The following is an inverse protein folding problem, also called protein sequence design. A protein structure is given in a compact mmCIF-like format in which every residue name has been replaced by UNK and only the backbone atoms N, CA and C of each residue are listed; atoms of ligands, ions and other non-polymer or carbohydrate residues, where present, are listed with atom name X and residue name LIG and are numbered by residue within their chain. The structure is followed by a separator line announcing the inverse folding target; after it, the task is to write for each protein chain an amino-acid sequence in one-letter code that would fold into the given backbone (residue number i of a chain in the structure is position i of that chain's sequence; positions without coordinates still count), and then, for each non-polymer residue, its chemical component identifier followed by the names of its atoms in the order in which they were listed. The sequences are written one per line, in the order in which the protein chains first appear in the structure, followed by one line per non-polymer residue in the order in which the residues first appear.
data_IF_296359140920
#
_entry.id   IF_296359140920
#
_cell.length_a   1.000
_cell.length_b   1.000
_cell.length_c   1.000
_cell.angle_alpha   90.00
_cell.angle_beta   90.00
_cell.angle_gamma   90.00
#
_symmetry.space_group_name_H-M   'P 1'
#
loop_
_entity.id
_entity.type
_entity.pdbx_description
1 polymer ?
#
# COMPACT_ATOMS: atom_id res chain seq x y z
N UNK A 1 13.46 -13.86 -2.83
CA UNK A 1 12.21 -15.25 -2.21
C UNK A 1 11.96 -14.92 -0.94
N UNK A 2 10.54 -14.28 -0.11
CA UNK A 2 10.05 -14.24 0.46
C UNK A 2 10.17 -15.85 1.31
N UNK A 3 10.36 -15.96 2.88
CA UNK A 3 10.31 -17.28 3.70
C UNK A 3 8.82 -17.09 3.90
N UNK A 4 8.15 -17.64 3.80
CA UNK A 4 6.69 -17.92 4.46
C UNK A 4 7.05 -19.24 5.51
N UNK A 5 8.17 -19.88 5.49
CA UNK A 5 8.33 -20.50 6.34
C UNK A 5 8.45 -20.40 8.12
N UNK A 6 7.56 -20.85 9.27
CA UNK A 6 7.38 -20.75 10.36
C UNK A 6 5.72 -19.93 10.25
N UNK A 7 5.32 -18.72 9.36
CA UNK A 7 4.06 -18.23 9.59
C UNK A 7 2.96 -19.16 9.61
N UNK A 8 2.06 -18.53 10.42
CA UNK A 8 0.53 -18.85 10.46
C UNK A 8 -0.14 -18.81 9.58
N UNK A 9 -1.19 -19.42 9.45
CA UNK A 9 -1.95 -19.35 8.42
C UNK A 9 -2.88 -18.03 8.13
N UNK A 10 -2.87 -16.94 9.13
CA UNK A 10 -3.41 -15.59 9.96
C UNK A 10 -2.27 -14.84 9.00
N UNK A 11 -1.17 -14.86 9.33
CA UNK A 11 0.34 -13.86 8.61
C UNK A 11 0.14 -14.36 7.47
N UNK A 12 0.40 -15.27 6.75
CA UNK A 12 0.49 -16.01 5.54
C UNK A 12 -0.67 -15.20 4.56
N UNK A 13 -2.12 -15.08 5.10
CA UNK A 13 -3.38 -14.34 4.55
C UNK A 13 -3.06 -12.81 4.71
N UNK A 14 -2.76 -12.46 5.82
CA UNK A 14 -2.76 -10.77 5.70
C UNK A 14 -1.53 -10.35 5.05
N UNK A 15 -0.58 -10.95 4.72
CA UNK A 15 0.38 -11.18 3.64
C UNK A 15 0.08 -11.35 1.95
N UNK A 16 -1.05 -12.20 1.87
CA UNK A 16 -1.91 -11.77 0.69
C UNK A 16 -2.82 -10.86 0.14
N UNK A 17 -2.88 -10.01 1.47
CA UNK A 17 -4.00 -8.78 1.50
C UNK A 17 -3.12 -7.65 1.13
N UNK A 18 -1.89 -7.67 1.86
CA UNK A 18 -0.69 -6.91 1.54
C UNK A 18 -0.21 -6.36 -0.06
N UNK A 19 0.00 -7.59 -0.24
CA UNK A 19 0.07 -7.92 -1.99
C UNK A 19 -0.83 -7.47 -2.65
N UNK A 20 -1.98 -7.71 -2.35
CA UNK A 20 -3.04 -7.32 -3.18
C UNK A 20 -3.30 -5.56 -3.47
N UNK A 21 -2.89 -4.98 -2.33
CA UNK A 21 -2.95 -3.36 -2.28
C UNK A 21 -1.85 -3.10 -3.17
N UNK A 22 -0.38 -3.32 -2.55
CA UNK A 22 1.06 -2.83 -3.37
C UNK A 22 0.20 -3.18 -5.22
N UNK A 23 -0.07 -4.40 -5.05
CA UNK A 23 -0.44 -4.25 -6.69
C UNK A 23 -1.26 -3.15 -7.29
N UNK A 24 -2.83 -2.79 -6.39
CA UNK A 24 -3.24 -1.55 -6.67
C UNK A 24 -2.98 -0.34 -6.61
N UNK A 25 -1.92 0.13 -5.81
CA UNK A 25 -1.31 1.10 -5.80
C UNK A 25 -0.01 1.42 -6.73
N UNK A 26 0.18 -0.08 -7.33
CA UNK A 26 1.48 0.43 -8.33
C UNK A 26 0.35 0.60 -10.09
N UNK A 27 -0.98 -0.37 -9.70
CA UNK A 27 -1.45 0.05 -11.37
C UNK A 27 -2.42 1.39 -11.02
N UNK A 28 -2.28 2.03 -9.63
CA UNK A 28 -2.84 3.39 -9.57
C UNK A 28 -1.83 4.69 -10.15
N UNK A 29 -0.90 3.97 -9.42
CA UNK A 29 0.38 5.28 -9.41
C UNK A 29 1.68 5.37 -10.78
N UNK A 30 2.02 6.06 -11.50
CA UNK A 30 3.30 5.95 -11.87
C UNK A 30 4.43 6.31 -11.18
N UNK A 31 5.97 5.88 -11.17
CA UNK A 31 6.72 6.32 -10.77
C UNK A 31 7.05 5.99 -9.38
N UNK A 32 6.28 5.07 -8.91
CA UNK A 32 6.60 3.84 -7.48
C UNK A 32 7.87 3.79 -7.38
N UNK A 33 8.69 3.67 -6.33
CA UNK A 33 9.89 3.55 -6.00
C UNK A 33 9.98 2.65 -4.55
N UNK A 34 9.13 2.78 -3.71
CA UNK A 34 8.69 1.90 -2.48
C UNK A 34 7.61 2.21 -1.64
N UNK A 35 7.12 1.49 -1.49
CA UNK A 35 5.55 1.40 -0.16
C UNK A 35 5.71 0.55 0.68
N UNK A 36 5.81 1.47 1.99
CA UNK A 36 6.03 1.10 3.44
C UNK A 36 4.08 0.65 3.68
N UNK A 37 4.10 -0.35 4.18
CA UNK A 37 2.78 -1.00 5.33
C UNK A 37 2.96 -0.45 6.50
N UNK A 38 2.15 0.44 7.13
CA UNK A 38 2.19 0.29 8.57
C UNK A 38 0.57 0.26 9.10
N UNK A 39 0.60 0.21 10.53
CA UNK A 39 -0.57 0.00 11.61
C UNK A 39 -2.24 -0.69 10.69
N UNK A 40 -1.89 -1.49 10.40
CA UNK A 40 -2.90 -2.33 9.54
C UNK A 40 -4.02 -2.75 10.41
N UNK A 41 -5.09 -2.35 9.98
CA UNK A 41 -6.22 -2.91 10.73
C UNK A 41 -7.08 -3.89 9.95
N UNK A 42 -6.50 -5.45 9.88
CA UNK A 42 -7.71 -6.49 9.06
C UNK A 42 -8.72 -6.85 9.73
N UNK A 43 -9.72 -7.11 8.83
CA UNK A 43 -10.83 -7.52 9.41
C UNK A 43 -10.96 -9.20 9.41
N UNK A 44 -12.24 -9.55 10.46
CA UNK A 44 -12.52 -10.64 10.78
C UNK A 44 -14.21 -10.89 10.93
N UNK A 45 -15.03 -11.42 9.69
CA UNK A 45 -14.66 -12.32 8.70
C UNK A 45 -13.21 -11.28 7.90
N UNK A 46 -12.97 -11.86 6.96
CA UNK A 46 -11.59 -10.96 6.15
C UNK A 46 -12.57 -9.96 4.85
N UNK A 47 -12.58 -9.10 4.65
CA UNK A 47 -13.23 -8.09 3.67
C UNK A 47 -12.37 -7.01 3.40
N UNK A 48 -12.87 -5.62 3.88
CA UNK A 48 -12.44 -4.59 3.98
C UNK A 48 -11.43 -4.37 4.94
N UNK A 49 -10.40 -3.48 4.69
CA UNK A 49 -9.14 -3.61 6.36
C UNK A 49 -8.46 -2.18 5.75
N UNK A 50 -8.24 -2.03 6.78
CA UNK A 50 -7.34 -0.57 6.56
C UNK A 50 -6.33 -0.08 6.75
N UNK A 51 -5.06 0.60 6.39
CA UNK A 51 -3.48 0.44 6.72
C UNK A 51 -3.42 2.02 6.90
N UNK A 52 -1.94 2.48 7.42
CA UNK A 52 -1.19 3.45 6.88
C UNK A 52 0.13 2.84 5.78
N UNK A 53 -0.13 4.04 4.85
CA UNK A 53 0.81 3.84 4.05
C UNK A 53 2.54 5.00 3.49
N UNK A 54 3.12 4.31 3.68
CA UNK A 54 3.90 5.56 3.04
C UNK A 54 4.72 5.11 1.45
N UNK A 55 4.78 6.39 0.76
CA UNK A 55 5.21 5.82 -0.52
C UNK A 55 5.92 6.95 -0.84
N UNK A 56 6.83 6.14 -1.46
CA UNK A 56 8.31 6.92 -2.13
C UNK A 56 8.24 6.71 -3.71
N UNK A 57 8.39 8.01 -4.54
CA UNK A 57 8.59 8.38 -5.64
C UNK A 57 9.78 8.28 -6.32
N UNK A 58 10.17 8.17 -7.55
CA UNK A 58 11.26 8.46 -8.25
C UNK A 58 12.42 9.93 -7.61
N UNK A 59 10.84 10.97 -7.77
CA UNK A 59 11.21 12.10 -7.87
C UNK A 59 12.06 12.43 -6.41
N UNK A 60 12.23 11.51 -5.52
CA UNK A 60 12.19 11.26 -3.90
C UNK A 60 11.14 12.08 -3.16
N UNK A 61 9.83 12.28 -3.73
CA UNK A 61 8.84 12.80 -3.12
C UNK A 61 8.41 11.34 -1.90
N UNK A 62 7.76 11.73 -0.67
CA UNK A 62 7.58 10.91 -0.06
C UNK A 62 5.95 11.35 0.37
N UNK A 63 4.78 10.25 0.24
CA UNK A 63 3.32 10.99 0.18
C UNK A 63 3.09 9.46 1.59
N UNK A 64 2.97 10.20 2.70
CA UNK A 64 1.87 8.70 3.91
C UNK A 64 0.57 9.18 4.27
N UNK A 65 0.18 8.28 3.72
CA UNK A 65 -1.09 8.65 4.46
C UNK A 65 -2.37 7.01 4.55
N UNK A 66 -3.16 7.27 5.11
CA UNK A 66 -4.41 6.40 5.83
C UNK A 66 -5.05 5.55 4.28
N UNK A 67 -5.58 4.19 4.26
CA UNK A 67 -6.23 4.08 3.14
C UNK A 67 -6.55 2.41 3.49
N UNK A 68 -8.09 3.37 3.20
CA UNK A 68 -8.87 1.53 3.18
C UNK A 68 -8.90 0.84 2.06
N UNK A 69 -8.91 -0.40 2.01
CA UNK A 69 -9.09 -1.45 0.84
C UNK A 69 -9.59 -2.41 0.93
N UNK A 70 -10.70 -2.61 -0.39
CA UNK A 70 -11.63 -3.88 0.04
C UNK A 70 -11.08 -4.83 -0.84
N UNK A 71 -10.98 -6.36 -0.51
CA UNK A 71 -10.80 -7.33 -1.09
C UNK A 71 -11.69 -8.07 -1.93
N UNK A 72 -13.25 -7.49 -2.05
CA UNK A 72 -13.59 -8.11 -2.89
C UNK A 72 -13.93 -7.00 -3.85
N UNK A 73 -13.61 -5.73 -4.46
CA UNK A 73 -13.33 -4.85 -5.21
C UNK A 73 -11.96 -4.12 -5.77
N UNK A 74 -11.06 -4.54 -4.96
CA UNK A 74 -10.03 -4.37 -4.93
C UNK A 74 -9.69 -2.68 -4.57
N UNK A 75 -10.32 -1.97 -4.28
CA UNK A 75 -10.62 -0.54 -4.54
C UNK A 75 -10.30 -0.11 -2.99
N UNK A 76 -9.38 1.18 -3.32
CA UNK A 76 -8.25 1.85 -2.25
C UNK A 76 -9.05 3.35 -2.53
N UNK A 77 -9.75 3.53 -0.83
CA UNK A 77 -10.21 4.89 -0.20
C UNK A 77 -9.73 5.15 0.44
N UNK A 78 -9.41 6.58 -0.13
CA UNK A 78 -8.41 7.54 0.94
C UNK A 78 -9.22 7.98 2.18
N UNK A 79 -8.74 7.31 3.31
CA UNK A 79 -9.23 7.14 4.60
C UNK A 79 -8.14 8.67 5.41
N UNK A 80 -7.98 9.18 5.19
CA UNK A 80 -7.01 10.09 5.82
C UNK A 80 -7.81 11.69 5.63
N UNK A 81 -8.26 12.47 7.23
CA UNK A 81 -8.39 13.84 7.46
C UNK A 81 -7.78 14.81 6.02
N UNK A 82 -8.43 15.77 6.03
CA UNK A 82 -8.13 16.82 5.56
C UNK A 82 -7.28 17.80 5.90
N UNK A 83 -6.60 18.41 5.31
CA UNK A 83 -5.07 19.15 5.65
C UNK A 83 -4.11 19.81 4.60
N UNK A 84 -3.69 21.23 4.67
CA UNK A 84 -2.95 21.62 3.77
C UNK A 84 -1.89 20.75 2.70
N UNK A 85 -0.69 19.82 3.63
CA UNK A 85 -0.50 19.06 2.91
C UNK A 85 -1.04 17.63 2.28
N UNK A 86 -2.05 17.28 3.13
CA UNK A 86 -2.95 16.95 2.41
C UNK A 86 -3.82 16.66 1.03
N UNK A 87 -3.91 18.00 0.71
CA UNK A 87 -4.42 18.60 -0.27
C UNK A 87 -3.30 18.44 -1.63
N UNK A 88 -1.95 19.09 -1.13
CA UNK A 88 -1.07 19.03 -2.32
C UNK A 88 -0.50 17.36 -2.34
N UNK A 89 -0.97 16.62 -1.51
CA UNK A 89 -0.04 15.15 -1.93
C UNK A 89 -1.31 14.44 -2.81
N UNK A 90 -2.72 14.98 -2.57
CA UNK A 90 -3.87 14.58 -3.51
C UNK A 90 -3.56 15.10 -4.79
N UNK A 91 -3.35 16.29 -5.15
CA UNK A 91 -3.16 16.89 -6.28
C UNK A 91 -1.73 16.18 -7.22
N UNK A 92 -0.74 15.77 -6.21
CA UNK A 92 0.31 15.64 -7.12
C UNK A 92 0.15 13.73 -6.94
N UNK A 93 -0.81 13.01 -6.49
CA UNK A 93 -1.11 11.80 -6.50
C UNK A 93 -1.97 11.47 -7.78
N UNK A 94 -2.61 12.60 -7.97
CA UNK A 94 -4.06 12.66 -9.21
C UNK A 94 -3.10 13.43 -10.55
N UNK A 95 -2.28 13.83 -10.17
CA UNK A 95 -1.12 14.30 -11.72
C UNK A 95 -0.03 13.55 -11.88
N UNK A 96 0.07 12.24 -10.98
CA UNK A 96 1.10 10.96 -11.36
C UNK A 96 -0.10 9.83 -11.44
N UNK A 97 -1.30 9.87 -12.10
CA UNK A 97 -1.77 8.78 -12.35
C UNK A 97 -1.24 7.93 -12.90
N UNK A 98 -0.95 6.72 -12.75
CA UNK A 98 -0.93 5.83 -14.45
C UNK A 98 -0.22 4.64 -13.63
N UNK A 99 0.93 3.36 -14.37
CA UNK A 99 1.28 2.37 -13.72
C UNK A 99 2.15 2.13 -13.61
N UNK A 100 2.81 2.01 -12.45
CA UNK A 100 4.40 1.34 -12.32
C UNK A 100 4.67 0.29 -12.91
N UNK A 101 5.54 0.14 -13.60
CA UNK A 101 5.69 -1.18 -14.43
C UNK A 101 7.17 -1.59 -13.58
N UNK A 102 8.12 -1.12 -13.12
CA UNK A 102 9.15 -1.15 -12.95
C UNK A 102 8.97 -2.16 -11.40
N UNK A 103 10.24 -2.75 -11.17
CA UNK A 103 9.82 -2.96 -9.60
C UNK A 103 10.44 -2.17 -8.80
N UNK A 104 9.13 -2.34 -7.38
CA UNK A 104 9.74 -1.32 -6.54
C UNK A 104 9.86 -2.11 -5.08
N UNK A 105 10.58 -1.27 -3.76
CA UNK A 105 10.62 -2.06 -2.81
C UNK A 105 9.49 -2.24 -1.76
N UNK A 106 9.14 -2.78 -1.25
CA UNK A 106 8.11 -3.34 -0.32
C UNK A 106 8.48 -3.73 1.29
N UNK A 107 8.25 -2.87 2.15
CA UNK A 107 7.94 -2.80 3.40
C UNK A 107 6.81 -3.31 4.14
N UNK A 108 6.68 -4.74 4.32
CA UNK A 108 5.12 -5.08 5.11
C UNK A 108 4.53 -4.47 6.50
N UNK A 109 3.92 -5.19 6.73
CA UNK A 109 3.14 -4.44 8.53
C UNK A 109 4.21 -5.05 9.52
N UNK A 110 4.78 -6.33 9.21
CA UNK A 110 5.30 -7.46 9.83
C UNK A 110 6.96 -6.97 9.72
N UNK A 111 7.82 -5.93 8.92
CA UNK A 111 8.68 -5.62 8.83
C UNK A 111 9.52 -6.42 7.87
N UNK A 112 9.25 -7.01 7.12
CA UNK A 112 9.65 -8.03 6.18
C UNK A 112 9.77 -7.31 4.98
N UNK A 113 10.72 -7.50 4.05
CA UNK A 113 10.99 -6.60 2.96
C UNK A 113 11.38 -7.74 1.64
N UNK A 114 10.71 -6.92 0.55
CA UNK A 114 11.30 -7.83 -0.90
C UNK A 114 11.04 -6.54 -1.69
N UNK A 115 10.52 -7.50 -3.23
CA UNK A 115 10.65 -6.70 -4.28
C UNK A 115 9.07 -7.36 -4.87
N UNK A 116 8.27 -6.31 -5.49
CA UNK A 116 7.21 -6.68 -6.53
C UNK A 116 7.43 -5.73 -7.72
#
# INVERSE_FOLDING_TARGET
MFSMLGKSQEERRNREYEVSLVNALKNSYEGIEEIKIMNPDYTNPPGSWSCDVEIKFKDERKIKYGIGYSLDTEEITDASLEWEGRIKDRQFLNENKGKTTSKIRVTYSDNDEGEQ
#
